data_IF_419399220793
#
_entry.id   IF_419399220793
#
_cell.length_a   1.000
_cell.length_b   1.000
_cell.length_c   1.000
_cell.angle_alpha   90.00
_cell.angle_beta   90.00
_cell.angle_gamma   90.00
#
_symmetry.space_group_name_H-M   'P 1'
#
loop_
_entity.id
_entity.type
_entity.pdbx_description
1 polymer ?
#
# COMPACT_ATOMS: atom_id res chain seq x y z
N UNK A 1 -3.98 -11.46 40.26
CA UNK A 1 -3.69 -10.12 40.56
C UNK A 1 -2.97 -10.03 38.94
N UNK A 2 -3.82 -9.50 38.13
CA UNK A 2 -3.47 -8.83 36.99
C UNK A 2 -3.24 -7.51 37.20
N UNK A 3 -2.24 -6.88 37.67
CA UNK A 3 -1.87 -5.01 37.39
C UNK A 3 -0.66 -4.88 36.18
N UNK A 4 -1.07 -5.39 35.20
CA UNK A 4 -0.44 -4.53 34.19
C UNK A 4 -1.03 -3.43 34.10
N UNK A 5 -1.16 -2.08 34.74
CA UNK A 5 -1.20 -1.15 34.54
C UNK A 5 -1.27 -0.75 32.63
N UNK A 6 -2.10 -0.21 32.05
CA UNK A 6 -2.20 0.21 30.65
C UNK A 6 -1.67 1.61 30.34
N UNK A 7 -0.16 1.15 30.30
CA UNK A 7 0.66 2.33 30.49
C UNK A 7 0.67 2.98 29.41
N UNK A 8 0.55 4.43 30.10
CA UNK A 8 0.05 5.32 28.35
C UNK A 8 1.19 5.67 27.60
N UNK A 9 0.78 6.21 26.03
CA UNK A 9 1.37 6.11 25.06
C UNK A 9 1.89 7.71 25.04
N UNK A 10 2.65 8.29 25.22
CA UNK A 10 3.24 9.82 25.16
C UNK A 10 3.72 9.50 23.48
N UNK A 11 3.35 10.31 22.52
CA UNK A 11 2.87 10.66 21.18
C UNK A 11 3.27 12.16 20.68
N UNK A 12 4.32 12.18 20.23
CA UNK A 12 4.65 14.03 19.31
C UNK A 12 3.78 13.41 17.79
N UNK A 13 2.96 14.58 17.24
CA UNK A 13 3.15 14.75 15.83
C UNK A 13 3.78 15.69 14.84
N UNK A 14 4.65 15.82 14.59
CA UNK A 14 5.02 16.84 13.96
C UNK A 14 4.87 17.20 12.62
N UNK A 15 4.19 18.10 12.28
CA UNK A 15 3.93 18.42 11.22
C UNK A 15 5.05 19.29 10.01
N UNK A 16 4.88 19.50 8.89
CA UNK A 16 5.74 19.57 7.58
C UNK A 16 5.90 21.27 7.79
N UNK A 17 4.65 22.02 8.57
CA UNK A 17 5.47 23.08 8.76
C UNK A 17 5.75 23.68 9.78
N UNK A 18 6.15 23.00 10.85
CA UNK A 18 7.01 23.07 12.07
C UNK A 18 6.00 23.19 13.28
N UNK A 19 4.71 22.55 13.01
CA UNK A 19 4.10 22.92 14.23
C UNK A 19 4.21 21.62 15.24
N UNK A 20 4.21 21.09 16.53
CA UNK A 20 4.71 19.96 17.33
C UNK A 20 3.38 19.74 17.99
N UNK A 21 2.60 18.72 18.33
CA UNK A 21 1.74 18.68 19.11
C UNK A 21 1.94 17.33 19.73
N UNK A 22 1.81 17.10 21.22
CA UNK A 22 2.44 16.11 22.20
C UNK A 22 1.04 15.60 22.49
N UNK A 23 0.79 14.52 22.72
CA UNK A 23 -0.12 13.79 23.16
C UNK A 23 -0.02 12.82 24.18
N UNK A 24 -0.74 12.25 25.56
CA UNK A 24 -0.87 11.16 26.03
C UNK A 24 -2.00 10.45 25.85
N UNK A 25 -1.72 9.11 25.31
CA UNK A 25 -2.91 8.56 24.86
C UNK A 25 -3.06 7.03 26.27
N UNK A 26 -4.21 6.42 26.25
CA UNK A 26 -4.57 5.92 27.26
C UNK A 26 -4.72 4.81 26.34
N UNK A 27 -4.93 3.05 26.85
CA UNK A 27 -5.59 2.36 25.45
C UNK A 27 -7.02 2.61 25.31
N UNK A 28 -7.04 2.25 24.24
CA UNK A 28 -7.96 2.94 23.16
C UNK A 28 -8.07 4.19 23.15
N UNK A 29 -7.45 4.95 23.80
CA UNK A 29 -7.60 6.37 23.68
C UNK A 29 -7.87 7.00 21.90
N UNK A 30 -8.35 7.78 21.18
CA UNK A 30 -7.94 8.08 19.87
C UNK A 30 -7.44 9.82 20.29
N UNK A 31 -6.55 10.09 19.07
CA UNK A 31 -6.37 11.86 18.99
C UNK A 31 -6.76 11.62 17.67
N UNK A 32 -7.11 12.41 16.57
CA UNK A 32 -7.89 12.69 15.19
C UNK A 32 -7.31 14.42 15.16
N UNK A 33 -6.38 14.64 14.49
CA UNK A 33 -6.40 15.82 13.88
C UNK A 33 -7.05 16.09 12.04
N UNK A 34 -7.41 16.97 12.17
CA UNK A 34 -7.58 16.98 10.20
C UNK A 34 -7.91 18.78 10.11
N UNK A 35 -6.97 18.50 8.56
CA UNK A 35 -7.47 20.08 8.42
C UNK A 35 -8.55 20.18 6.83
N UNK A 36 -8.97 21.38 6.75
CA UNK A 36 -9.54 21.53 5.78
C UNK A 36 -9.23 22.21 4.30
N UNK A 37 -8.26 22.64 4.47
CA UNK A 37 -7.08 23.76 3.32
C UNK A 37 -6.17 23.01 3.08
N UNK A 38 -5.25 22.03 4.02
CA UNK A 38 -4.02 21.63 3.86
C UNK A 38 -3.95 20.11 4.02
N UNK A 39 -3.09 20.02 2.62
CA UNK A 39 -2.63 18.46 2.94
C UNK A 39 -1.44 18.22 3.74
N UNK A 40 -1.57 16.99 4.83
CA UNK A 40 -0.62 16.96 5.95
C UNK A 40 -0.06 15.51 5.25
N UNK A 41 0.52 15.37 4.09
CA UNK A 41 1.76 14.54 4.10
C UNK A 41 3.34 14.88 4.57
N UNK A 42 3.92 14.12 4.70
CA UNK A 42 5.24 14.16 5.67
C UNK A 42 4.92 14.81 6.97
N UNK A 43 3.42 14.38 7.65
CA UNK A 43 3.76 14.40 8.92
C UNK A 43 3.97 13.02 10.14
N UNK A 44 5.06 13.54 10.56
CA UNK A 44 6.42 12.21 11.54
C UNK A 44 5.07 12.38 13.18
N UNK A 45 4.53 11.27 13.54
CA UNK A 45 4.00 10.39 14.61
C UNK A 45 5.31 9.71 14.38
N UNK A 46 5.96 10.06 16.32
CA UNK A 46 6.50 9.10 17.37
C UNK A 46 6.33 8.62 18.23
N UNK A 47 5.94 7.57 18.56
CA UNK A 47 5.66 7.22 19.53
C UNK A 47 6.59 6.07 20.75
N UNK A 48 6.04 6.46 22.24
CA UNK A 48 6.65 6.03 23.60
C UNK A 48 6.48 4.06 23.03
N UNK A 49 5.26 3.93 22.73
CA UNK A 49 4.63 2.35 22.46
C UNK A 49 4.08 2.23 20.98
N UNK A 50 3.82 0.85 20.47
CA UNK A 50 2.98 0.88 19.22
C UNK A 50 1.51 1.66 19.89
N UNK A 51 1.35 2.22 18.17
CA UNK A 51 0.24 2.67 18.55
C UNK A 51 0.04 2.91 16.80
N UNK A 52 -1.74 2.27 16.34
CA UNK A 52 -2.30 2.56 14.78
C UNK A 52 -2.27 3.85 14.48
N UNK A 53 -1.54 4.22 13.19
CA UNK A 53 -1.54 5.39 12.84
C UNK A 53 -2.69 4.92 11.48
N UNK A 54 -3.73 6.03 11.48
CA UNK A 54 -4.79 5.64 9.94
C UNK A 54 -4.45 7.11 9.56
N UNK A 55 -3.87 7.25 8.55
CA UNK A 55 -3.92 8.62 7.28
C UNK A 55 -4.70 8.32 5.99
N UNK A 56 -5.49 9.68 6.14
CA UNK A 56 -6.74 10.12 5.15
C UNK A 56 -7.25 11.18 4.66
N UNK A 57 -8.21 11.74 3.92
CA UNK A 57 -9.14 12.13 3.57
C UNK A 57 -10.60 11.48 3.60
N UNK A 58 -11.66 12.38 4.10
CA UNK A 58 -13.21 12.22 3.83
C UNK A 58 -13.62 12.48 2.60
N UNK A 59 -12.95 13.60 1.74
CA UNK A 59 -12.90 13.81 0.44
C UNK A 59 -11.81 14.23 -0.26
N UNK A 60 -11.12 12.96 -0.62
CA UNK A 60 -9.93 13.32 -1.49
C UNK A 60 -10.31 13.57 -2.79
N UNK A 61 -9.54 14.35 -4.02
CA UNK A 61 -9.50 14.47 -4.92
C UNK A 61 -7.82 14.24 -5.72
N UNK A 62 -7.59 13.02 -5.94
CA UNK A 62 -6.22 12.98 -7.00
C UNK A 62 -6.88 12.65 -7.93
N UNK A 63 -7.90 12.51 -9.31
CA UNK A 63 -7.84 12.56 -11.11
C UNK A 63 -9.26 13.34 -11.40
N UNK A 64 -9.88 13.63 -10.19
CA UNK A 64 -11.44 13.69 -10.57
C UNK A 64 -11.55 15.05 -10.05
N UNK A 65 -12.81 15.76 -10.33
CA UNK A 65 -13.54 16.75 -9.28
C UNK A 65 -14.59 16.37 -8.50
N UNK A 66 -15.24 14.95 -8.37
CA UNK A 66 -15.37 13.88 -7.18
C UNK A 66 -14.15 13.86 -6.32
N UNK A 67 -15.04 13.61 -5.07
CA UNK A 67 -13.85 13.16 -3.97
C UNK A 67 -14.83 12.15 -3.33
N UNK A 68 -14.24 11.37 -2.95
CA UNK A 68 -14.32 9.70 -2.29
C UNK A 68 -13.85 9.88 -1.09
N UNK A 69 -13.69 9.02 -0.38
CA UNK A 69 -13.28 8.57 1.16
C UNK A 69 -12.23 8.15 0.90
N UNK A 70 -10.58 8.07 0.88
CA UNK A 70 -9.35 7.77 0.51
C UNK A 70 -8.61 7.64 2.12
N UNK A 71 -8.50 6.45 2.69
CA UNK A 71 -8.27 6.33 4.23
C UNK A 71 -7.07 4.80 4.32
N UNK A 72 -6.33 4.92 5.10
CA UNK A 72 -4.94 3.38 4.98
C UNK A 72 -4.49 3.31 6.26
N UNK A 73 -4.48 2.21 6.64
CA UNK A 73 -3.60 2.98 7.94
C UNK A 73 -1.88 2.31 7.72
N UNK A 74 -1.09 3.62 8.24
CA UNK A 74 0.26 3.48 7.59
C UNK A 74 1.21 2.73 8.53
N UNK A 75 2.01 2.33 7.81
CA UNK A 75 2.93 1.25 8.74
C UNK A 75 4.58 1.74 9.15
N UNK A 76 5.04 1.26 10.06
CA UNK A 76 5.88 2.16 10.68
C UNK A 76 7.36 2.48 9.78
N UNK A 77 8.05 3.54 10.15
CA UNK A 77 9.05 4.14 8.99
C UNK A 77 10.21 3.11 9.02
N UNK A 78 10.48 2.22 10.44
CA UNK A 78 11.41 1.16 10.14
C UNK A 78 10.98 -0.07 9.52
N UNK A 79 9.49 0.04 8.71
CA UNK A 79 9.47 -1.00 8.02
C UNK A 79 9.28 -0.57 6.83
N UNK A 80 9.57 0.41 6.22
CA UNK A 80 10.14 1.17 5.15
C UNK A 80 11.30 0.41 4.31
N UNK A 81 11.05 0.28 2.74
CA UNK A 81 11.40 -0.83 2.11
C UNK A 81 12.42 0.03 0.98
N UNK A 82 13.41 -0.22 0.41
CA UNK A 82 13.57 0.28 -0.84
C UNK A 82 13.35 -0.23 -2.36
N UNK A 83 12.96 -1.31 -2.40
CA UNK A 83 12.72 -1.87 -3.70
C UNK A 83 11.00 -2.22 -3.63
N UNK A 84 10.27 -1.71 -4.33
CA UNK A 84 8.53 -1.66 -5.09
C UNK A 84 7.89 -2.27 -6.47
N UNK A 85 7.10 -3.20 -6.80
CA UNK A 85 6.56 -3.30 -7.58
C UNK A 85 5.18 -2.73 -7.36
N UNK A 86 4.39 -1.63 -8.28
CA UNK A 86 3.18 -1.15 -7.98
C UNK A 86 2.28 -2.10 -9.21
N UNK A 87 1.63 -2.43 -8.84
CA UNK A 87 0.76 -3.59 -9.94
C UNK A 87 -0.38 -2.07 -10.48
N UNK A 88 -0.63 -2.34 -12.19
CA UNK A 88 -1.58 -2.04 -12.29
C UNK A 88 -2.95 -1.99 -11.72
N UNK A 89 -3.55 -0.76 -11.70
CA UNK A 89 -5.04 -0.97 -11.38
C UNK A 89 -5.91 -1.53 -12.68
N UNK A 90 -6.25 -2.59 -12.48
CA UNK A 90 -7.66 -3.23 -13.57
C UNK A 90 -8.81 -2.06 -14.08
N UNK A 91 -8.78 -1.59 -15.32
CA UNK A 91 -9.91 -1.18 -15.73
C UNK A 91 -9.37 0.09 -15.58
N UNK A 92 -8.33 0.79 -15.32
CA UNK A 92 -8.04 2.18 -15.11
C UNK A 92 -7.00 2.55 -16.05
N UNK A 93 -7.30 3.69 -16.36
CA UNK A 93 -6.14 4.36 -17.53
C UNK A 93 -5.15 5.00 -17.08
N UNK A 94 -4.51 5.20 -15.83
CA UNK A 94 -4.00 5.47 -14.76
C UNK A 94 -3.63 5.26 -13.40
N UNK A 95 -2.55 4.92 -12.95
CA UNK A 95 -2.64 5.23 -11.66
C UNK A 95 -1.96 6.35 -10.70
N UNK A 96 -2.24 6.73 -9.66
CA UNK A 96 -1.43 7.92 -9.03
C UNK A 96 -1.03 6.99 -7.75
N UNK A 97 0.33 7.47 -7.16
CA UNK A 97 1.30 7.09 -6.29
C UNK A 97 1.99 7.80 -5.75
N UNK A 98 2.06 7.83 -4.20
CA UNK A 98 2.61 8.86 -3.57
C UNK A 98 3.88 7.58 -2.86
N UNK A 99 5.11 8.62 -3.00
CA UNK A 99 6.31 8.33 -2.48
C UNK A 99 6.52 9.09 -1.20
N UNK A 100 7.14 8.19 0.15
CA UNK A 100 7.24 9.24 1.50
C UNK A 100 9.04 8.71 1.55
N UNK A 101 9.70 9.84 1.95
CA UNK A 101 10.93 9.26 2.37
C UNK A 101 11.03 9.57 3.76
N UNK A 102 11.80 8.61 4.35
CA UNK A 102 12.45 8.78 5.87
C UNK A 102 13.84 9.42 6.36
N UNK A 103 14.42 9.63 5.05
CA UNK A 103 15.59 10.18 4.90
C UNK A 103 15.89 11.51 4.10
N UNK A 104 17.08 11.65 4.50
CA UNK A 104 17.46 13.29 3.43
C UNK A 104 18.14 12.68 2.15
N UNK A 105 17.68 13.98 1.50
CA UNK A 105 19.22 13.11 0.24
C UNK A 105 19.06 11.62 -0.12
N UNK A 106 17.94 11.00 -0.29
CA UNK A 106 17.42 9.86 -0.86
C UNK A 106 16.95 9.86 -2.08
N UNK A 107 17.56 9.67 -2.86
CA UNK A 107 17.62 9.21 -4.53
C UNK A 107 16.39 8.48 -4.79
N UNK A 108 15.16 8.52 -5.01
CA UNK A 108 14.25 7.98 -5.45
C UNK A 108 13.87 7.45 -6.89
N UNK A 109 13.93 6.57 -7.81
CA UNK A 109 13.79 6.18 -9.40
C UNK A 109 12.22 5.48 -9.47
N UNK A 110 11.72 6.07 -10.40
CA UNK A 110 10.52 5.69 -11.25
C UNK A 110 10.23 5.44 -12.15
N UNK A 111 10.13 3.82 -12.51
CA UNK A 111 10.41 3.05 -13.69
C UNK A 111 9.47 2.25 -14.35
N UNK A 112 8.73 2.68 -15.62
CA UNK A 112 7.47 1.87 -16.29
C UNK A 112 8.01 1.66 -17.90
N UNK A 113 7.69 1.00 -18.39
CA UNK A 113 7.67 0.79 -20.02
C UNK A 113 8.11 1.89 -20.94
N UNK A 114 7.63 3.28 -20.69
CA UNK A 114 7.40 4.30 -21.52
C UNK A 114 8.71 5.56 -20.55
N UNK A 115 8.84 5.26 -19.49
CA UNK A 115 10.00 6.36 -18.85
C UNK A 115 10.64 5.52 -17.45
N UNK A 116 11.62 6.47 -17.24
CA UNK A 116 12.56 6.15 -16.00
C UNK A 116 12.85 7.66 -15.53
N UNK A 117 12.09 7.92 -14.48
CA UNK A 117 12.62 9.24 -13.67
C UNK A 117 13.26 9.07 -12.47
N UNK A 118 13.93 9.71 -12.09
CA UNK A 118 15.21 9.79 -10.66
C UNK A 118 14.62 11.30 -10.15
N UNK A 119 14.47 11.30 -8.74
CA UNK A 119 14.33 12.66 -8.20
C UNK A 119 15.25 12.25 -6.92
N UNK A 120 15.90 13.16 -6.45
CA UNK A 120 16.43 13.21 -4.54
C UNK A 120 15.66 14.31 -3.92
N UNK A 121 15.17 12.83 -2.90
CA UNK A 121 13.85 13.41 -1.99
C UNK A 121 14.86 13.93 -0.48
N UNK A 122 14.29 15.26 0.00
CA UNK A 122 14.55 15.19 1.60
C UNK A 122 13.65 14.79 2.71
N UNK A 123 14.43 14.77 3.62
CA UNK A 123 13.43 14.06 4.80
C UNK A 123 11.95 14.50 4.79
N UNK A 124 11.08 13.90 5.20
CA UNK A 124 9.54 14.11 5.28
C UNK A 124 8.89 14.61 3.74
N UNK A 125 9.92 14.73 3.07
CA UNK A 125 9.34 15.09 1.24
C UNK A 125 8.45 13.94 0.61
N UNK A 126 7.47 14.33 0.05
CA UNK A 126 6.84 13.30 -0.85
C UNK A 126 6.60 13.33 -2.54
N UNK A 127 6.47 12.15 -3.47
CA UNK A 127 6.88 12.43 -4.93
C UNK A 127 5.15 11.95 -5.03
N UNK A 128 4.35 12.55 -5.81
CA UNK A 128 2.96 12.02 -6.14
C UNK A 128 3.55 12.38 -7.86
N UNK A 129 3.03 11.08 -8.76
CA UNK A 129 2.67 10.89 -10.24
C UNK A 129 1.77 10.14 -10.45
N UNK A 130 1.26 10.00 -12.05
CA UNK A 130 0.32 9.65 -12.75
C UNK A 130 1.09 9.00 -13.99
N UNK A 131 1.02 8.06 -13.95
CA UNK A 131 0.96 6.85 -14.88
C UNK A 131 0.44 6.35 -15.98
N UNK A 132 0.33 5.53 -16.85
CA UNK A 132 -0.58 4.97 -17.89
C UNK A 132 -0.67 3.45 -16.90
N UNK A 133 -1.58 2.39 -17.42
CA UNK A 133 -1.86 1.30 -16.93
C UNK A 133 -0.95 0.24 -16.84
N UNK A 134 0.31 0.83 -16.26
CA UNK A 134 1.79 -0.53 -16.53
C UNK A 134 1.79 -0.95 -15.07
N UNK A 135 2.58 -1.74 -14.74
CA UNK A 135 3.33 -2.24 -13.82
C UNK A 135 4.60 -0.70 -13.35
N UNK A 136 4.72 -0.33 -12.39
CA UNK A 136 5.50 0.18 -12.20
C UNK A 136 7.40 -0.21 -11.28
N UNK A 137 8.32 -0.06 -11.58
CA UNK A 137 9.36 -0.43 -10.50
C UNK A 137 9.90 0.98 -9.82
N UNK A 138 9.56 0.79 -8.44
CA UNK A 138 11.01 2.18 -7.44
C UNK A 138 11.24 1.60 -6.90
N UNK A 139 12.53 2.51 -6.94
CA UNK A 139 13.39 1.78 -6.36
C UNK A 139 14.10 3.54 -5.42
N UNK A 140 14.56 2.83 -4.40
CA UNK A 140 15.08 4.00 -3.61
C UNK A 140 16.59 3.63 -3.18
N UNK A 141 17.32 4.64 -2.33
CA UNK A 141 18.62 4.75 -2.07
C UNK A 141 18.36 4.61 -0.27
N UNK A 142 17.49 5.28 0.33
CA UNK A 142 17.15 5.16 0.95
C UNK A 142 15.56 4.38 1.93
N UNK A 143 14.95 3.81 2.79
CA UNK A 143 14.09 3.80 2.91
C UNK A 143 12.88 4.34 2.83
N UNK A 144 11.60 4.21 1.75
CA UNK A 144 10.43 4.47 1.48
C UNK A 144 9.16 4.24 1.82
N UNK A 145 8.13 4.48 1.97
CA UNK A 145 6.68 4.10 1.54
C UNK A 145 6.36 4.40 0.31
N UNK A 146 5.50 3.14 -0.20
CA UNK A 146 5.29 4.11 -1.54
C UNK A 146 3.66 3.60 -1.08
N UNK A 147 2.83 4.56 -1.69
CA UNK A 147 0.99 4.33 -1.61
C UNK A 147 0.86 4.85 -2.79
N UNK A 148 -0.59 3.61 -3.42
CA UNK A 148 -1.26 4.00 -4.72
C UNK A 148 -2.64 4.28 -4.47
N UNK A 149 -2.86 4.88 -5.80
CA UNK A 149 -4.14 6.11 -5.26
C UNK A 149 -5.27 5.30 -6.33
N UNK A 150 -6.13 4.67 -6.43
CA UNK A 150 -7.41 4.57 -7.16
C UNK A 150 -7.97 6.10 -7.72
N UNK A 151 -7.76 6.62 -8.72
CA UNK A 151 -8.35 8.11 -8.80
C UNK A 151 -9.63 8.22 -9.47
N UNK A 152 -10.90 7.63 -9.60
CA UNK A 152 -12.35 7.24 -9.78
C UNK A 152 -12.55 6.44 -8.90
N UNK A 153 -13.45 6.70 -7.69
CA UNK A 153 -14.04 5.78 -6.42
C UNK A 153 -12.82 5.04 -6.13
N UNK A 154 -12.46 6.27 -5.25
CA UNK A 154 -10.94 6.01 -4.99
C UNK A 154 -10.86 5.27 -3.69
N UNK A 155 -9.73 3.92 -3.60
CA UNK A 155 -8.88 3.96 -2.27
C UNK A 155 -7.34 4.40 -2.15
N UNK A 156 -6.44 3.98 -1.26
CA UNK A 156 -5.43 4.64 -0.66
C UNK A 156 -4.97 2.74 0.05
N UNK A 157 -4.39 2.43 -0.95
CA UNK A 157 -3.26 1.25 -0.27
C UNK A 157 -1.90 1.27 -0.54
N UNK A 158 -1.85 0.66 0.57
CA UNK A 158 -0.28 0.49 0.59
C UNK A 158 0.65 -0.37 0.04
N UNK A 159 1.26 -0.09 -0.74
CA UNK A 159 2.24 -1.19 -1.67
C UNK A 159 3.09 -1.85 -0.83
N UNK A 160 3.47 -2.79 -0.95
CA UNK A 160 4.77 -3.69 0.55
C UNK A 160 5.57 -3.62 -0.78
N UNK A 161 6.68 -3.49 -0.12
CA UNK A 161 8.26 -3.83 -0.71
C UNK A 161 8.18 -5.46 -1.15
N UNK A 162 9.58 -5.65 -1.72
CA UNK A 162 9.72 -6.94 -2.23
C UNK A 162 9.87 -7.32 -1.24
N UNK A 163 10.81 -7.35 -0.02
CA UNK A 163 10.97 -7.73 0.89
C UNK A 163 10.14 -8.12 2.01
N UNK A 164 9.08 -7.39 2.06
CA UNK A 164 7.83 -8.08 2.86
C UNK A 164 6.50 -8.91 2.39
N UNK A 165 7.29 -9.59 1.00
CA UNK A 165 6.13 -10.45 0.25
C UNK A 165 6.33 -11.86 1.05
N UNK A 166 5.27 -12.81 1.04
CA UNK A 166 4.98 -13.86 1.72
C UNK A 166 4.53 -15.02 1.08
N UNK A 167 5.18 -16.32 1.68
CA UNK A 167 4.41 -17.42 0.71
C UNK A 167 2.72 -17.78 0.75
N UNK A 168 2.59 -17.21 2.00
CA UNK A 168 0.72 -17.40 2.27
C UNK A 168 -0.26 -16.25 2.66
N UNK A 169 -1.43 -16.11 2.84
CA UNK A 169 -2.17 -14.90 3.15
C UNK A 169 -3.51 -15.46 3.33
N UNK A 170 -3.73 -14.47 4.62
CA UNK A 170 -5.58 -15.26 4.81
C UNK A 170 -5.78 -13.89 4.88
N UNK A 171 -7.25 -13.78 4.24
CA UNK A 171 -7.56 -12.42 3.91
C UNK A 171 -9.23 -11.98 3.95
N UNK A 172 -10.08 -11.10 3.68
CA UNK A 172 -11.14 -11.19 4.07
C UNK A 172 -11.84 -9.84 3.25
N UNK A 173 -12.27 -10.62 1.91
CA UNK A 173 -13.28 -9.85 1.00
C UNK A 173 -14.58 -8.99 1.36
N UNK A 174 -14.54 -7.97 1.07
CA UNK A 174 -15.70 -7.29 2.21
C UNK A 174 -17.02 -7.54 1.44
N UNK A 175 -18.18 -7.79 1.27
CA UNK A 175 -19.53 -7.70 1.09
C UNK A 175 -19.75 -6.87 1.02
N UNK A 176 -19.60 -5.76 0.49
CA UNK A 176 -19.88 -4.00 0.73
C UNK A 176 -21.00 -3.07 0.06
N UNK A 177 -20.88 -3.52 -1.24
CA UNK A 177 -21.56 -3.50 -2.43
C UNK A 177 -22.42 -4.31 -3.26
N UNK A 178 -23.57 -3.91 -4.19
CA UNK A 178 -24.05 -4.71 -5.12
C UNK A 178 -24.07 -5.41 -6.18
N UNK A 179 -22.78 -4.86 -6.62
CA UNK A 179 -22.70 -4.24 -7.82
C UNK A 179 -21.26 -4.72 -8.27
N UNK A 180 -20.31 -5.15 -7.83
CA UNK A 180 -18.70 -5.37 -7.53
C UNK A 180 -18.09 -6.60 -8.45
N UNK A 181 -17.05 -6.14 -8.94
CA UNK A 181 -16.11 -7.20 -8.75
C UNK A 181 -14.88 -7.14 -8.23
N UNK A 182 -14.54 -8.28 -7.16
CA UNK A 182 -13.47 -8.26 -7.03
C UNK A 182 -12.30 -9.37 -7.77
N UNK A 183 -10.96 -8.68 -6.90
CA UNK A 183 -9.68 -8.97 -7.54
C UNK A 183 -8.62 -8.71 -6.96
N UNK A 184 -7.56 -9.96 -6.90
CA UNK A 184 -6.59 -9.70 -6.02
C UNK A 184 -5.56 -9.86 -7.73
N UNK A 185 -4.44 -8.35 -6.92
CA UNK A 185 -2.95 -8.14 -7.71
C UNK A 185 -2.00 -9.23 -7.23
N UNK A 186 -1.24 -9.98 -7.55
CA UNK A 186 -0.13 -11.13 -7.18
C UNK A 186 1.13 -10.41 -7.64
N UNK A 187 2.28 -10.60 -7.24
CA UNK A 187 3.57 -9.88 -7.79
C UNK A 187 4.28 -11.26 -7.68
N UNK A 188 4.92 -11.69 -8.23
CA UNK A 188 4.96 -13.14 -8.11
C UNK A 188 5.96 -13.27 -9.10
N UNK A 189 7.51 -14.19 -9.08
CA UNK A 189 8.39 -14.79 -10.05
C UNK A 189 7.82 -15.04 -10.97
N UNK A 190 8.17 -15.05 -12.08
CA UNK A 190 7.29 -15.65 -13.97
C UNK A 190 7.52 -16.95 -13.63
N UNK A 191 8.37 -17.59 -13.23
CA UNK A 191 8.99 -18.78 -12.96
C UNK A 191 7.79 -19.60 -12.01
N UNK A 192 7.60 -18.94 -10.93
CA UNK A 192 6.86 -19.26 -9.55
C UNK A 192 5.28 -19.64 -9.99
N UNK A 193 4.34 -18.67 -11.02
CA UNK A 193 3.49 -17.91 -10.92
C UNK A 193 2.34 -19.67 -11.05
N UNK A 194 2.72 -20.56 -11.65
CA UNK A 194 2.44 -21.51 -11.71
C UNK A 194 1.98 -22.37 -10.21
N UNK A 195 2.78 -22.20 -8.93
CA UNK A 195 2.51 -22.57 -7.58
C UNK A 195 1.53 -21.92 -7.36
N UNK A 196 1.10 -21.17 -7.56
CA UNK A 196 -0.46 -20.61 -6.63
C UNK A 196 -1.24 -21.25 -6.76
N UNK A 197 -2.33 -21.09 -5.44
CA UNK A 197 -3.14 -21.68 -4.93
C UNK A 197 -3.77 -20.51 -4.34
N UNK A 198 -5.37 -20.62 -4.50
CA UNK A 198 -6.47 -19.72 -3.81
C UNK A 198 -7.56 -20.81 -3.30
N UNK A 199 -7.91 -20.88 -1.96
CA UNK A 199 -8.61 -22.04 -0.94
C UNK A 199 -7.88 -23.42 -1.94
N UNK A 200 -6.77 -23.64 -1.93
CA UNK A 200 -5.72 -24.65 -2.53
C UNK A 200 -6.45 -24.96 -3.70
N UNK A 201 -6.73 -24.42 -4.80
CA UNK A 201 -6.75 -24.42 -6.06
C UNK A 201 -6.27 -23.73 -7.22
N UNK A 202 -5.62 -23.91 -8.29
CA UNK A 202 -5.30 -22.92 -9.68
C UNK A 202 -6.60 -21.82 -9.35
N UNK A 203 -5.95 -20.50 -9.02
CA UNK A 203 -6.78 -19.52 -9.44
C UNK A 203 -6.81 -19.00 -10.71
N UNK A 204 -8.00 -18.58 -11.02
CA UNK A 204 -8.59 -18.16 -12.42
C UNK A 204 -7.97 -16.85 -13.12
N UNK A 205 -6.75 -17.01 -13.84
CA UNK A 205 -6.19 -15.73 -13.99
C UNK A 205 -7.05 -14.38 -15.27
N UNK A 206 -7.22 -13.68 -15.27
CA UNK A 206 -7.65 -12.58 -16.15
C UNK A 206 -6.91 -12.69 -17.02
N UNK A 207 -7.32 -12.53 -18.88
CA UNK A 207 -6.55 -12.19 -19.52
C UNK A 207 -5.77 -10.98 -19.24
N UNK A 208 -4.67 -11.30 -19.74
CA UNK A 208 -3.42 -9.81 -19.29
C UNK A 208 -2.40 -10.23 -18.21
N UNK A 209 -1.04 -10.49 -18.21
CA UNK A 209 -0.14 -10.15 -17.60
C UNK A 209 0.82 -9.08 -17.81
N UNK A 210 0.84 -8.46 -16.61
CA UNK A 210 2.20 -7.08 -17.23
C UNK A 210 3.29 -7.51 -16.78
N UNK A 211 4.51 -7.16 -17.42
CA UNK A 211 5.84 -7.03 -17.33
C UNK A 211 6.51 -6.27 -16.53
N UNK A 212 7.28 -6.85 -15.28
CA UNK A 212 8.19 -5.62 -14.74
C UNK A 212 8.92 -5.20 -15.31
N UNK A 213 9.43 -3.78 -15.22
CA UNK A 213 10.64 -3.38 -15.96
C UNK A 213 12.09 -3.68 -15.21
N UNK A 214 13.16 -3.97 -15.95
CA UNK A 214 14.35 -3.92 -14.89
C UNK A 214 14.84 -3.07 -13.50
N UNK A 215 15.35 -3.56 -13.23
CA UNK A 215 15.84 -4.87 -12.25
C UNK A 215 15.11 -5.48 -11.82
N UNK A 216 14.03 -6.15 -12.12
CA UNK A 216 13.12 -6.87 -11.22
C UNK A 216 11.96 -7.73 -12.86
N UNK A 217 12.22 -7.89 -14.01
CA UNK A 217 12.27 -8.26 -15.03
C UNK A 217 11.54 -9.90 -14.81
N UNK A 218 12.67 -10.88 -13.72
CA UNK A 218 12.04 -11.27 -13.93
C UNK A 218 10.78 -12.24 -12.62
N UNK A 219 10.04 -11.03 -12.12
CA UNK A 219 8.85 -10.80 -11.86
C UNK A 219 7.81 -10.30 -12.72
N UNK A 220 6.10 -11.06 -12.64
CA UNK A 220 5.40 -10.66 -13.08
C UNK A 220 3.65 -9.77 -12.23
N UNK A 221 3.18 -9.57 -12.80
CA UNK A 221 2.13 -9.17 -12.04
C UNK A 221 0.68 -9.71 -12.66
N UNK A 222 0.62 -10.49 -12.25
CA UNK A 222 -1.09 -11.10 -12.36
C UNK A 222 -1.87 -11.12 -11.64
N UNK A 223 -3.07 -10.54 -12.76
CA UNK A 223 -4.66 -10.38 -11.49
C UNK A 223 -5.59 -11.17 -11.64
N UNK A 224 -5.85 -11.87 -10.57
CA UNK A 224 -7.14 -13.04 -10.54
C UNK A 224 -8.72 -11.78 -9.78
N UNK A 225 -9.30 -13.02 -10.41
CA UNK A 225 -10.94 -12.57 -10.02
C UNK A 225 -10.69 -13.51 -8.73
N UNK A 226 -11.85 -12.82 -7.83
CA UNK A 226 -11.88 -13.72 -6.28
C UNK A 226 -13.52 -13.39 -5.97
N UNK A 227 -14.22 -14.12 -5.09
CA UNK A 227 -15.11 -14.10 -4.60
C UNK A 227 -15.22 -12.92 -3.34
N UNK A 228 -16.16 -12.62 -2.33
CA UNK A 228 -16.24 -11.93 -1.30
C UNK A 228 -16.11 -13.33 -0.51
N UNK A 229 -15.87 -12.87 1.37
CA UNK A 229 -16.14 -13.44 2.50
C UNK A 229 -14.54 -13.86 2.32
N UNK A 230 -14.11 -14.95 2.97
CA UNK A 230 -12.66 -15.44 3.44
C UNK A 230 -11.80 -16.01 2.29
N UNK A 231 -10.74 -15.40 2.50
CA UNK A 231 -9.98 -16.48 1.53
C UNK A 231 -8.62 -16.80 1.90
N UNK A 232 -7.65 -17.89 1.55
CA UNK A 232 -6.59 -18.21 1.54
C UNK A 232 -5.49 -18.53 0.68
N UNK A 233 -4.23 -17.31 -0.12
CA UNK A 233 -3.81 -17.77 -0.67
C UNK A 233 -2.40 -18.32 -0.53
N UNK A 234 -2.26 -19.13 -1.23
CA UNK A 234 -0.51 -19.40 -0.73
C UNK A 234 0.48 -20.12 -2.26
N UNK A 235 1.35 -20.61 -2.08
CA UNK A 235 2.48 -21.05 -3.12
C UNK A 235 2.27 -22.51 -2.33
N UNK A 236 2.21 -23.17 -3.46
CA UNK A 236 2.67 -24.95 -3.30
C UNK A 236 4.34 -24.91 -3.10
N UNK A 237 5.20 -24.07 -3.16
CA UNK A 237 6.40 -23.95 -3.22
C UNK A 237 6.83 -23.52 -1.79
N UNK A 238 7.69 -23.77 -0.94
CA UNK A 238 7.75 -23.14 0.47
C UNK A 238 8.65 -22.21 0.48
N UNK A 239 9.41 -21.61 -0.75
CA UNK A 239 10.55 -20.74 -0.85
C UNK A 239 9.90 -19.85 -1.82
N UNK A 240 8.77 -19.76 -2.60
CA UNK A 240 7.98 -18.93 -2.82
C UNK A 240 7.39 -18.15 -2.37
N UNK A 241 7.46 -16.38 -2.51
CA UNK A 241 7.08 -15.43 -1.92
C UNK A 241 6.44 -14.51 -2.71
N UNK A 242 5.41 -14.09 -2.69
CA UNK A 242 4.86 -13.17 -3.48
C UNK A 242 4.01 -11.62 -2.95
N UNK A 243 4.03 -11.03 -3.70
CA UNK A 243 3.32 -9.45 -3.06
C UNK A 243 1.34 -9.89 -3.41
N UNK A 244 1.38 -9.33 -2.36
CA UNK A 244 -0.71 -9.35 -2.78
C UNK A 244 -1.03 -8.82 -2.33
N UNK A 245 -2.11 -8.00 -3.29
CA UNK A 245 -3.03 -6.69 -3.40
C UNK A 245 -4.63 -7.11 -3.11
N UNK A 246 -5.48 -6.70 -2.70
CA UNK A 246 -7.09 -6.91 -2.81
C UNK A 246 -7.24 -5.64 -2.96
N UNK A 247 -8.23 -6.03 -4.22
CA UNK A 247 -9.36 -4.92 -4.51
C UNK A 247 -10.62 -5.08 -5.18
N UNK A 248 -11.31 -3.98 -4.77
CA UNK A 248 -12.65 -4.31 -5.55
C UNK A 248 -13.39 -3.06 -6.42
N UNK A 249 -14.00 -3.34 -7.50
CA UNK A 249 -14.60 -2.29 -7.92
C UNK A 249 -16.00 -2.28 -8.39
N UNK A 250 -16.79 -1.34 -7.86
CA UNK A 250 -17.98 -1.03 -8.58
C UNK A 250 -17.90 0.34 -9.57
N UNK A 251 -18.91 -0.28 -10.58
CA UNK A 251 -18.88 0.88 -11.79
C UNK A 251 -19.92 1.60 -11.46
N UNK A 252 -20.49 2.07 -10.14
CA UNK A 252 -21.40 3.12 -9.85
C UNK A 252 -21.05 3.64 -8.45
N UNK A 253 -21.11 2.73 -7.50
CA UNK A 253 -20.98 3.25 -6.24
C UNK A 253 -19.68 3.36 -5.36
N UNK A 254 -18.50 2.67 -5.70
CA UNK A 254 -17.32 2.76 -4.91
C UNK A 254 -15.96 1.75 -5.42
N UNK A 255 -14.96 1.75 -4.30
CA UNK A 255 -13.87 1.04 -4.72
C UNK A 255 -13.33 0.68 -3.28
N UNK A 256 -12.51 -0.20 -3.07
CA UNK A 256 -11.75 -0.43 -2.09
C UNK A 256 -10.29 -1.11 -2.65
N UNK A 257 -9.32 -1.17 -1.67
CA UNK A 257 -8.09 -1.74 -1.82
C UNK A 257 -7.03 -1.69 -0.89
N UNK A 258 -6.76 -3.03 -0.55
CA UNK A 258 -5.75 -2.82 0.86
C UNK A 258 -4.72 -4.14 0.13
N UNK A 259 -3.42 -4.11 1.06
CA UNK A 259 -2.12 -5.17 0.94
C UNK A 259 -2.99 -6.12 1.76
N UNK A 260 -3.00 -7.36 1.06
CA UNK A 260 -3.69 -8.67 2.19
C UNK A 260 -2.63 -8.78 3.24
N UNK A 261 -1.34 -8.50 3.23
CA UNK A 261 -0.61 -8.57 4.21
C UNK A 261 0.96 -8.23 3.98
N UNK A 262 1.37 -8.03 5.20
CA UNK A 262 2.95 -7.43 4.90
C UNK A 262 3.86 -7.94 6.39
N UNK A 263 4.72 -8.76 5.67
CA UNK A 263 6.15 -9.26 6.43
C UNK A 263 6.77 -7.84 7.40
N UNK A 264 6.70 -7.64 8.56
CA UNK A 264 7.54 -6.90 9.35
C UNK A 264 8.74 -7.60 9.59
N UNK A 265 8.94 -9.17 9.57
CA UNK A 265 9.81 -9.71 9.99
C UNK A 265 11.25 -9.33 9.61
N UNK A 266 12.38 -8.63 10.26
CA UNK A 266 13.48 -8.98 10.37
C UNK A 266 13.87 -7.02 10.08
N UNK A 267 13.93 -6.58 10.78
CA UNK A 267 15.12 -5.39 11.70
C UNK A 267 15.43 -5.89 13.15
N UNK A 268 15.74 -6.89 13.31
CA UNK A 268 16.87 -6.41 14.33
C UNK A 268 18.48 -7.17 13.92
#
# INVERSE_FOLDING_TARGET
MVSSAFTKAEVNISFPNGKLISKTLNWLDVYQEASLLTDLPGTLVQSSKPVSVVSGASCARVSTSLCDMACEQMIPTNAFQTYFIVPPILSEQFMVFMVFSSESNNKVCVKDVLFENCKTMGWNQWLQSKTKNSSLVVTSQEPISVIQYKGVRMYMAIIPGIRQFMNSYTFVVPEIYVHHDYYISVIILSSASQSLRLDGTPPIQLNGTFHVEPPFDKYTVLTFRITTRYHVMTSTEIHVVFGLIVFGIDYKDGAFGYPAGINFGKFL
#
